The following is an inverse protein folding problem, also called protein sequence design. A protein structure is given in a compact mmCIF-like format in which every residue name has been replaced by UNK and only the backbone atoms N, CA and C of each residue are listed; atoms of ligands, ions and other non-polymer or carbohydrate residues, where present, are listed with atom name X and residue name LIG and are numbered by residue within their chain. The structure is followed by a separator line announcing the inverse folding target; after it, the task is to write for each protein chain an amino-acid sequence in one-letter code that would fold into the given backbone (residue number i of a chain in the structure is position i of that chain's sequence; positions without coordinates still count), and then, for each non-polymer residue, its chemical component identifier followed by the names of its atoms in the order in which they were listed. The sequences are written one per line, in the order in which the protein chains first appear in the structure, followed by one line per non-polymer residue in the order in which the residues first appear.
data_IF_077982164627
#
_entry.id   IF_077982164627
#
_cell.length_a   1.000
_cell.length_b   1.000
_cell.length_c   1.000
_cell.angle_alpha   90.00
_cell.angle_beta   90.00
_cell.angle_gamma   90.00
#
_symmetry.space_group_name_H-M   'P 1'
#
loop_
_entity.id
_entity.type
_entity.pdbx_description
1 polymer ?
#
# COMPACT_ATOMS: atom_id res chain seq x y z
N UNK A 1 79.33 18.48 -25.82
CA UNK A 1 78.21 19.84 -26.40
C UNK A 1 76.91 19.07 -25.49
N UNK A 2 76.05 19.15 -24.62
CA UNK A 2 75.12 18.67 -24.02
C UNK A 2 74.29 19.70 -23.41
N UNK A 3 72.86 19.74 -23.78
CA UNK A 3 71.95 20.62 -23.95
C UNK A 3 71.22 20.52 -22.34
N UNK A 4 71.44 21.79 -22.20
CA UNK A 4 70.48 22.38 -20.91
C UNK A 4 68.78 22.11 -21.08
N UNK A 5 68.21 21.18 -19.92
CA UNK A 5 67.21 20.87 -19.66
C UNK A 5 66.77 22.37 -19.08
N UNK A 6 65.72 23.23 -19.75
CA UNK A 6 65.01 24.32 -18.76
C UNK A 6 63.50 23.66 -18.51
N UNK A 7 64.02 23.33 -16.47
CA UNK A 7 62.54 23.40 -15.94
C UNK A 7 61.86 24.90 -15.74
N UNK A 8 60.92 24.16 -16.67
CA UNK A 8 59.78 25.79 -16.53
C UNK A 8 59.19 25.21 -15.45
N UNK A 9 59.40 26.06 -14.42
CA UNK A 9 58.25 26.15 -13.40
C UNK A 9 56.91 26.63 -13.69
N UNK A 10 55.84 26.08 -13.49
CA UNK A 10 54.62 26.26 -13.44
C UNK A 10 53.99 27.17 -12.27
N UNK A 11 53.85 28.11 -12.37
CA UNK A 11 53.33 28.98 -10.93
C UNK A 11 51.98 28.16 -10.66
N UNK A 12 52.02 27.66 -9.31
CA UNK A 12 50.90 27.32 -8.12
C UNK A 12 50.20 28.25 -8.21
N UNK A 13 48.81 28.16 -9.11
CA UNK A 13 47.85 29.19 -8.16
C UNK A 13 47.49 28.91 -7.49
N UNK A 14 47.83 30.18 -6.23
CA UNK A 14 47.38 30.01 -4.78
C UNK A 14 45.99 30.12 -4.88
N UNK A 15 45.35 29.43 -4.65
CA UNK A 15 43.79 29.24 -3.86
C UNK A 15 44.08 30.61 -2.95
N UNK A 16 43.19 31.33 -3.66
CA UNK A 16 42.79 32.69 -2.58
C UNK A 16 42.19 32.28 -1.42
N UNK A 17 42.37 33.04 -0.26
CA UNK A 17 41.66 32.50 1.15
C UNK A 17 40.18 32.52 1.24
N UNK A 18 39.45 31.65 0.81
CA UNK A 18 38.30 31.29 0.75
C UNK A 18 37.63 32.27 2.21
N UNK A 19 37.19 33.45 2.10
CA UNK A 19 36.77 34.01 3.52
C UNK A 19 35.55 33.35 3.63
N UNK A 20 35.70 32.72 5.09
CA UNK A 20 34.79 32.04 6.04
C UNK A 20 33.60 32.34 5.84
N UNK A 21 32.49 32.43 5.48
CA UNK A 21 31.19 32.78 5.49
C UNK A 21 30.79 32.88 6.69
N UNK A 22 29.92 33.56 6.66
CA UNK A 22 29.28 34.00 8.43
C UNK A 22 28.06 33.08 8.21
N UNK A 23 28.19 32.41 9.52
CA UNK A 23 27.45 31.02 9.67
C UNK A 23 25.95 31.08 9.24
N UNK A 24 24.97 32.51 9.73
CA UNK A 24 24.15 32.67 9.23
C UNK A 24 23.59 32.34 7.33
N UNK A 25 24.84 32.48 7.03
CA UNK A 25 24.81 32.66 5.30
C UNK A 25 24.66 31.20 4.86
N UNK A 26 25.04 30.24 6.21
CA UNK A 26 24.88 28.75 5.95
C UNK A 26 23.85 28.58 5.42
N UNK A 27 22.99 28.95 6.20
CA UNK A 27 21.23 28.45 6.07
C UNK A 27 20.96 28.56 5.25
N UNK A 28 21.18 29.28 3.93
CA UNK A 28 20.88 29.84 3.06
C UNK A 28 20.58 28.94 1.53
N UNK A 29 21.97 27.80 1.67
CA UNK A 29 21.99 27.27 0.38
C UNK A 29 20.90 25.80 0.57
N UNK A 30 20.77 25.79 -1.09
CA UNK A 30 19.72 24.55 -1.10
C UNK A 30 20.63 23.03 -1.25
N UNK A 31 22.02 23.01 -1.12
CA UNK A 31 22.87 21.41 -1.34
C UNK A 31 22.57 21.08 -1.02
N UNK A 32 22.82 19.48 -1.27
CA UNK A 32 22.62 18.63 -0.05
C UNK A 32 24.00 18.29 0.71
N UNK A 33 25.24 18.76 -0.08
CA UNK A 33 26.30 19.02 1.23
C UNK A 33 26.34 20.72 1.21
N UNK A 34 27.18 20.04 2.52
CA UNK A 34 28.00 21.92 2.99
C UNK A 34 29.31 22.32 1.97
N UNK A 35 29.13 23.40 1.68
CA UNK A 35 29.92 23.92 0.63
C UNK A 35 31.21 23.84 1.86
N UNK A 36 32.43 24.26 1.05
CA UNK A 36 33.60 23.89 2.04
C UNK A 36 33.68 25.09 3.32
N UNK A 37 33.19 26.42 2.62
CA UNK A 37 33.64 27.77 3.12
C UNK A 37 32.35 27.38 4.88
N UNK A 38 31.53 26.73 4.08
CA UNK A 38 30.70 26.72 5.51
C UNK A 38 30.81 25.57 6.86
N UNK A 39 31.41 24.06 6.38
CA UNK A 39 32.12 23.24 6.95
C UNK A 39 32.75 23.70 8.02
N UNK A 40 33.84 24.59 7.02
CA UNK A 40 34.91 25.53 8.26
C UNK A 40 34.66 26.70 9.08
N UNK A 41 33.39 27.31 8.85
CA UNK A 41 32.91 27.96 9.73
C UNK A 41 32.44 27.45 10.91
N UNK A 42 31.69 26.63 10.05
CA UNK A 42 30.75 25.71 11.54
C UNK A 42 31.71 24.98 12.71
N UNK A 43 32.60 24.39 11.93
CA UNK A 43 33.87 23.66 12.88
C UNK A 43 34.29 24.71 13.82
N UNK A 44 34.37 26.07 13.21
CA UNK A 44 34.88 27.44 14.15
C UNK A 44 34.00 27.72 14.92
N UNK A 45 32.69 27.69 15.08
CA UNK A 45 31.70 28.04 15.69
C UNK A 45 31.34 27.46 17.34
N UNK A 46 30.89 28.11 18.07
CA UNK A 46 30.32 27.43 19.44
C UNK A 46 28.71 26.71 18.87
N UNK A 47 29.25 25.63 19.84
CA UNK A 47 27.68 24.40 19.63
C UNK A 47 26.51 25.49 19.68
N UNK A 48 26.07 26.72 20.55
CA UNK A 48 24.73 27.31 20.40
C UNK A 48 25.02 27.91 19.14
N UNK A 49 25.72 28.29 18.26
CA UNK A 49 25.17 29.08 17.25
C UNK A 49 25.40 28.20 16.45
N UNK A 50 25.55 26.95 16.43
CA UNK A 50 25.54 25.57 15.41
C UNK A 50 23.64 24.92 15.82
N UNK A 51 24.13 24.78 17.04
CA UNK A 51 22.32 24.51 17.06
C UNK A 51 20.87 25.36 16.49
N UNK A 52 20.73 26.26 16.49
CA UNK A 52 20.71 27.51 16.04
C UNK A 52 20.70 27.55 14.33
N UNK A 53 21.83 27.29 14.16
CA UNK A 53 22.14 26.82 12.53
C UNK A 53 21.30 26.14 12.21
N UNK A 54 20.96 24.93 13.09
CA UNK A 54 20.47 23.48 12.27
C UNK A 54 18.50 23.40 12.41
N UNK A 55 18.26 24.83 13.25
CA UNK A 55 16.84 24.99 13.66
C UNK A 55 15.89 24.97 12.29
N UNK A 56 16.29 26.22 11.38
CA UNK A 56 15.32 25.85 10.07
C UNK A 56 15.47 24.42 9.04
N UNK A 57 16.60 24.13 9.15
CA UNK A 57 16.75 22.31 8.20
C UNK A 57 15.74 21.42 9.43
N UNK A 58 16.18 21.34 10.50
CA UNK A 58 15.23 20.44 11.30
C UNK A 58 13.75 20.41 11.15
N UNK A 59 13.20 21.80 10.51
CA UNK A 59 12.02 22.46 10.72
C UNK A 59 11.56 22.01 8.55
N UNK A 60 12.34 22.14 8.02
CA UNK A 60 12.18 22.14 6.66
C UNK A 60 12.07 20.24 6.63
N UNK A 61 12.84 19.67 7.49
CA UNK A 61 13.01 17.99 7.62
C UNK A 61 14.43 17.67 6.28
N UNK A 62 15.34 18.98 6.19
CA UNK A 62 15.85 18.31 5.95
C UNK A 62 17.25 18.08 6.53
N UNK A 63 17.11 16.73 7.28
CA UNK A 63 17.91 16.20 8.00
C UNK A 63 19.09 16.01 7.64
N UNK A 64 19.69 15.23 6.50
CA UNK A 64 21.07 15.69 5.90
C UNK A 64 21.89 16.37 6.34
N UNK A 65 21.34 17.47 6.17
CA UNK A 65 21.91 18.66 6.45
C UNK A 65 22.34 19.09 7.18
N UNK A 66 21.14 18.90 8.48
CA UNK A 66 21.35 19.00 10.05
C UNK A 66 22.38 18.03 10.27
N UNK A 67 22.34 17.09 10.16
CA UNK A 67 23.26 16.22 10.53
C UNK A 67 24.52 16.35 9.99
N UNK A 68 25.11 16.84 8.81
CA UNK A 68 26.82 17.30 8.38
C UNK A 68 26.79 18.27 8.91
N UNK A 69 26.23 19.37 9.44
CA UNK A 69 26.74 20.63 10.23
C UNK A 69 26.44 20.00 11.82
N UNK A 70 26.20 18.92 12.33
CA UNK A 70 26.32 18.35 13.88
C UNK A 70 27.64 17.59 13.66
N UNK A 71 28.03 17.20 12.64
CA UNK A 71 29.12 15.87 12.49
C UNK A 71 30.04 17.03 12.22
N UNK A 72 30.30 17.84 11.60
CA UNK A 72 31.43 19.13 11.27
C UNK A 72 31.53 19.70 12.81
N UNK A 73 30.72 20.36 13.42
CA UNK A 73 30.76 20.73 14.88
C UNK A 73 31.28 19.68 15.75
N UNK A 74 31.42 18.43 15.46
CA UNK A 74 31.33 17.81 16.38
C UNK A 74 32.95 17.21 16.08
N UNK A 75 33.17 17.55 14.94
CA UNK A 75 34.40 17.38 14.59
C UNK A 75 36.27 17.74 15.39
N UNK A 76 35.81 18.91 15.59
CA UNK A 76 36.20 19.38 16.45
C UNK A 76 36.26 19.82 18.31
N UNK A 77 34.97 19.18 18.88
CA UNK A 77 34.03 18.78 19.77
C UNK A 77 33.60 17.63 19.93
N UNK A 78 34.48 16.71 20.19
CA UNK A 78 33.59 15.30 19.84
C UNK A 78 33.16 14.92 21.32
N UNK A 79 32.79 15.34 22.49
CA UNK A 79 32.62 15.46 23.58
C UNK A 79 31.72 16.52 23.89
N UNK A 80 31.34 16.90 23.19
CA UNK A 80 30.06 18.24 23.46
C UNK A 80 28.95 17.53 23.54
N UNK A 81 28.40 17.83 24.57
CA UNK A 81 26.73 16.50 25.22
C UNK A 81 25.65 17.47 24.09
N UNK A 82 25.74 18.53 24.56
CA UNK A 82 24.93 19.21 23.63
C UNK A 82 24.49 18.74 21.95
N UNK A 83 25.56 19.19 21.57
CA UNK A 83 25.77 18.30 20.13
C UNK A 83 25.15 17.43 19.63
N UNK A 84 26.13 16.48 20.82
CA UNK A 84 25.95 14.92 20.30
C UNK A 84 24.47 14.43 21.00
N UNK A 85 23.81 14.98 21.86
CA UNK A 85 22.22 14.59 21.58
C UNK A 85 21.50 15.55 20.90
N UNK A 86 22.06 16.34 20.19
CA UNK A 86 21.25 16.90 18.93
C UNK A 86 21.24 16.31 18.22
N UNK A 87 22.59 15.75 17.70
CA UNK A 87 22.60 14.80 16.61
C UNK A 87 22.16 13.70 16.43
N UNK A 88 21.67 12.63 17.67
CA UNK A 88 21.11 11.50 18.19
C UNK A 88 19.47 12.03 17.66
N UNK A 89 19.07 12.95 18.43
CA UNK A 89 17.60 13.07 18.18
C UNK A 89 17.04 13.40 16.65
N UNK A 90 18.01 13.97 15.82
CA UNK A 90 18.35 14.38 13.97
C UNK A 90 18.49 13.16 13.62
N UNK A 91 19.40 12.45 13.67
CA UNK A 91 19.45 10.93 13.32
C UNK A 91 18.30 10.39 13.41
N UNK A 92 17.62 10.15 14.98
CA UNK A 92 16.32 9.57 15.12
C UNK A 92 15.23 9.94 13.70
N UNK A 93 14.93 10.79 13.83
CA UNK A 93 14.05 11.92 12.97
C UNK A 93 14.32 11.67 11.42
N UNK A 94 15.42 11.70 11.47
CA UNK A 94 16.17 10.75 9.65
C UNK A 94 16.08 9.44 9.38
N UNK A 95 16.31 8.46 10.57
CA UNK A 95 15.69 7.07 10.19
C UNK A 95 14.35 6.71 10.19
N UNK A 96 13.62 7.31 10.68
CA UNK A 96 12.07 7.32 10.96
C UNK A 96 11.45 7.73 9.85
N UNK A 97 12.37 9.14 9.29
CA UNK A 97 11.39 10.04 7.98
C UNK A 97 11.69 8.53 6.58
N UNK A 98 12.86 8.14 6.86
CA UNK A 98 13.30 7.16 5.75
C UNK A 98 12.69 5.71 6.05
N UNK A 99 12.13 5.25 6.77
CA UNK A 99 11.18 4.35 6.83
C UNK A 99 10.04 4.22 6.41
N UNK A 100 9.18 5.58 6.93
CA UNK A 100 8.00 6.28 6.51
C UNK A 100 7.66 6.10 4.63
N UNK A 101 8.86 6.74 4.71
CA UNK A 101 9.46 7.27 3.01
C UNK A 101 9.48 5.44 2.13
N UNK A 102 10.07 4.42 2.74
CA UNK A 102 10.20 3.27 2.24
C UNK A 102 8.57 2.58 2.01
N UNK A 103 7.99 2.94 3.88
CA UNK A 103 6.22 1.77 3.68
C UNK A 103 5.81 2.61 2.32
N UNK A 104 5.41 4.07 2.26
CA UNK A 104 5.14 4.59 0.59
C UNK A 104 5.48 4.36 -0.61
N UNK A 105 6.82 4.42 -0.72
CA UNK A 105 7.45 3.10 -1.80
C UNK A 105 7.35 1.87 -1.46
N UNK A 106 6.91 0.76 -0.89
CA UNK A 106 6.68 -0.47 -0.94
C UNK A 106 7.81 -1.35 -0.56
N UNK A 107 8.51 -0.79 0.05
CA UNK A 107 9.62 -1.60 0.73
C UNK A 107 9.66 -2.08 2.02
N UNK A 108 10.66 -2.89 2.99
CA UNK A 108 11.17 -3.81 4.03
C UNK A 108 9.60 -3.57 4.95
N UNK A 109 8.83 -2.32 5.17
CA UNK A 109 7.39 -2.34 6.07
C UNK A 109 6.45 -2.96 5.42
N UNK A 110 6.56 -3.32 4.20
CA UNK A 110 5.33 -2.81 3.09
C UNK A 110 5.19 -4.79 3.10
N UNK A 111 6.49 -5.59 3.01
CA UNK A 111 6.48 -7.31 3.26
C UNK A 111 6.04 -7.51 4.32
N UNK A 112 5.84 -6.80 5.75
CA UNK A 112 5.01 -6.82 7.00
C UNK A 112 3.76 -6.73 6.72
N UNK A 113 3.21 -5.66 6.34
CA UNK A 113 1.54 -5.47 5.68
C UNK A 113 0.77 -6.17 4.80
N UNK A 114 1.88 -6.68 3.87
CA UNK A 114 1.19 -7.89 2.82
C UNK A 114 1.22 -9.50 3.71
N UNK A 115 2.43 -9.45 4.71
CA UNK A 115 2.23 -10.72 5.45
C UNK A 115 1.27 -10.62 6.55
N UNK A 116 0.89 -9.83 7.22
CA UNK A 116 -0.70 -9.41 7.65
C UNK A 116 -1.46 -9.94 6.98
N UNK A 117 -1.50 -9.27 6.16
CA UNK A 117 -2.77 -9.48 4.84
C UNK A 117 -2.79 -10.86 4.28
N UNK A 118 -2.16 -11.61 4.33
CA UNK A 118 -1.88 -12.85 3.79
C UNK A 118 -2.63 -14.15 5.24
N UNK A 119 -1.94 -13.71 5.89
CA UNK A 119 -2.28 -14.56 7.49
C UNK A 119 -3.67 -14.40 7.82
N UNK A 120 -4.49 -12.48 7.65
CA UNK A 120 -5.65 -12.49 8.00
C UNK A 120 -6.90 -13.21 6.84
N UNK A 121 -5.97 -12.93 5.65
CA UNK A 121 -7.14 -13.88 4.57
C UNK A 121 -7.36 -15.12 4.80
N UNK A 122 -6.35 -16.02 5.50
CA UNK A 122 -6.11 -17.45 5.66
C UNK A 122 -7.09 -17.87 6.92
N UNK A 123 -6.81 -16.64 7.88
CA UNK A 123 -7.60 -17.30 9.40
C UNK A 123 -8.21 -16.67 9.83
N UNK A 124 -8.57 -15.36 9.51
CA UNK A 124 -10.00 -14.65 9.50
C UNK A 124 -11.47 -15.10 8.84
N UNK A 125 -12.79 -14.78 9.20
CA UNK A 125 -14.12 -15.27 8.80
C UNK A 125 -14.64 -13.61 8.42
N UNK A 126 -15.04 -14.39 7.26
CA UNK A 126 -16.37 -13.13 7.30
C UNK A 126 -15.72 -12.20 6.28
N UNK A 127 -16.63 -10.74 6.05
CA UNK A 127 -16.62 -9.38 5.33
C UNK A 127 -15.00 -8.85 6.01
N UNK A 128 -14.13 -8.95 7.40
CA UNK A 128 -12.78 -8.74 7.80
C UNK A 128 -12.17 -9.52 6.90
N UNK A 129 -12.60 -11.21 6.51
CA UNK A 129 -11.16 -11.62 6.15
C UNK A 129 -11.00 -11.54 4.38
N UNK A 130 -12.36 -11.02 3.74
CA UNK A 130 -12.08 -10.66 2.55
C UNK A 130 -11.49 -9.74 2.03
N UNK A 131 -11.43 -8.10 3.09
CA UNK A 131 -10.62 -7.10 2.66
C UNK A 131 -9.36 -7.84 2.91
N UNK A 132 -9.33 -8.55 3.94
CA UNK A 132 -7.60 -8.63 4.00
C UNK A 132 -7.06 -9.53 2.62
N UNK A 133 -7.90 -10.90 1.97
CA UNK A 133 -7.82 -11.11 0.81
C UNK A 133 -7.14 -10.45 -0.30
N UNK A 134 -8.26 -9.15 -0.52
CA UNK A 134 -8.00 -7.94 -1.52
C UNK A 134 -6.64 -7.26 -1.36
N UNK A 135 -6.11 -6.93 -0.13
CA UNK A 135 -5.62 -6.43 0.04
C UNK A 135 -4.09 -6.98 -0.57
N UNK A 136 -3.99 -8.64 -0.05
CA UNK A 136 -2.88 -9.46 -0.30
C UNK A 136 -2.60 -9.39 -1.91
N UNK A 137 -4.32 -9.72 -2.30
CA UNK A 137 -4.24 -10.12 -4.12
C UNK A 137 -3.47 -8.39 -4.77
N UNK A 138 -4.24 -7.59 -4.56
CA UNK A 138 -3.66 -6.19 -4.94
C UNK A 138 -2.01 -6.47 -5.38
N UNK A 139 -1.26 -6.70 -4.46
CA UNK A 139 0.31 -7.29 -4.53
C UNK A 139 0.66 -8.66 -5.16
N UNK A 140 -0.09 -9.51 -5.18
CA UNK A 140 -0.07 -10.63 -5.48
C UNK A 140 -1.34 -11.31 -6.05
N UNK A 141 -1.35 -10.56 -7.10
CA UNK A 141 -2.70 -10.75 -8.04
C UNK A 141 -3.34 -12.55 -8.77
N UNK A 142 -2.06 -13.14 -8.52
CA UNK A 142 -2.03 -14.61 -9.37
C UNK A 142 -1.78 -15.81 -8.20
N UNK A 143 -1.51 -15.20 -6.98
CA UNK A 143 -1.62 -16.01 -6.08
C UNK A 143 -3.15 -16.98 -5.99
N UNK A 144 -2.84 -18.14 -5.59
CA UNK A 144 -3.67 -19.12 -5.84
C UNK A 144 -4.53 -19.56 -4.89
N UNK A 145 -3.58 -20.04 -4.26
CA UNK A 145 -4.10 -20.06 -2.51
C UNK A 145 -4.93 -18.69 -1.85
N UNK A 146 -4.24 -17.51 -2.15
CA UNK A 146 -5.25 -16.40 -1.71
C UNK A 146 -6.43 -16.09 -2.36
N UNK A 147 -6.92 -16.46 -3.76
CA UNK A 147 -7.95 -16.91 -4.74
C UNK A 147 -8.25 -17.57 -3.91
N UNK A 148 -8.50 -19.01 -3.56
CA UNK A 148 -9.02 -20.31 -3.17
C UNK A 148 -9.75 -19.79 -1.72
N UNK A 149 -8.75 -19.07 -0.76
CA UNK A 149 -8.83 -18.29 0.00
C UNK A 149 -10.53 -17.70 0.27
N UNK A 150 -10.24 -17.00 -0.66
CA UNK A 150 -11.16 -16.00 -0.94
C UNK A 150 -12.71 -16.16 -1.46
N UNK A 151 -12.95 -17.37 -2.42
CA UNK A 151 -14.01 -18.30 -2.25
C UNK A 151 -14.40 -19.09 -1.46
N UNK A 152 -13.49 -19.34 -0.21
CA UNK A 152 -13.78 -20.12 0.74
C UNK A 152 -14.78 -18.98 1.73
N UNK A 153 -14.12 -17.41 1.59
CA UNK A 153 -15.05 -16.60 2.71
C UNK A 153 -15.76 -16.09 2.13
N UNK A 154 -16.41 -16.30 0.73
CA UNK A 154 -17.53 -15.93 -0.06
C UNK A 154 -18.75 -17.14 -0.28
N UNK A 155 -18.11 -18.26 -0.02
CA UNK A 155 -18.94 -19.28 0.25
C UNK A 155 -19.57 -19.30 1.85
N UNK A 156 -18.79 -19.20 3.08
CA UNK A 156 -19.45 -19.22 3.93
C UNK A 156 -19.89 -17.78 4.06
N UNK A 157 -19.53 -16.86 2.92
CA UNK A 157 -20.82 -15.69 3.35
C UNK A 157 -22.41 -15.72 2.60
N UNK A 158 -22.03 -16.96 2.05
CA UNK A 158 -22.99 -17.54 0.71
C UNK A 158 -23.47 -16.63 -0.46
N UNK A 159 -22.28 -15.84 -0.75
CA UNK A 159 -21.94 -15.35 -1.96
C UNK A 159 -21.50 -16.00 -3.05
N UNK A 160 -22.32 -17.20 -3.28
CA UNK A 160 -22.20 -17.83 -4.13
C UNK A 160 -21.14 -18.06 -5.94
N UNK A 161 -21.92 -17.11 -6.31
CA UNK A 161 -21.41 -17.04 -7.34
C UNK A 161 -20.04 -16.33 -8.00
N UNK A 162 -19.76 -15.32 -6.73
CA UNK A 162 -18.63 -14.55 -6.75
C UNK A 162 -17.63 -15.59 -5.92
N UNK A 163 -17.75 -16.74 -5.16
CA UNK A 163 -16.87 -17.80 -4.62
C UNK A 163 -17.21 -18.55 -5.62
N UNK A 164 -17.91 -19.19 -7.19
CA UNK A 164 -17.13 -19.60 -8.02
C UNK A 164 -16.40 -18.56 -8.83
N UNK A 165 -16.67 -17.83 -8.86
CA UNK A 165 -15.53 -16.95 -9.77
C UNK A 165 -14.17 -16.79 -9.04
N UNK A 166 -14.24 -17.04 -7.95
CA UNK A 166 -12.68 -17.00 -7.43
C UNK A 166 -11.98 -18.55 -7.31
N UNK A 167 -12.70 -19.47 -7.16
CA UNK A 167 -12.25 -20.80 -7.47
C UNK A 167 -11.94 -20.88 -8.65
N UNK A 168 -12.23 -20.90 -9.49
CA UNK A 168 -12.11 -20.40 -11.20
C UNK A 168 -10.46 -19.78 -11.62
N UNK A 169 -10.75 -18.96 -10.76
CA UNK A 169 -9.40 -18.17 -11.02
C UNK A 169 -8.79 -19.34 -10.55
N UNK A 170 -8.79 -19.04 -9.30
CA UNK A 170 -7.54 -19.82 -8.51
C UNK A 170 -7.28 -21.11 -9.38
N UNK A 171 -8.09 -22.06 -9.71
CA UNK A 171 -8.00 -23.32 -9.97
C UNK A 171 -7.09 -22.67 -11.66
N UNK A 172 -7.31 -22.38 -12.36
CA UNK A 172 -6.73 -21.51 -13.41
C UNK A 172 -5.49 -21.43 -13.25
N UNK A 173 -4.61 -21.01 -12.34
CA UNK A 173 -3.45 -20.40 -11.88
C UNK A 173 -2.87 -22.00 -11.18
N UNK A 174 -4.21 -22.55 -10.46
CA UNK A 174 -2.93 -23.88 -9.78
C UNK A 174 -4.04 -24.75 -9.78
N UNK A 175 -3.89 -26.15 -11.23
CA UNK A 175 -5.26 -27.04 -11.10
C UNK A 175 -4.70 -27.79 -9.79
N UNK A 176 -6.37 -27.82 -8.61
CA UNK A 176 -6.24 -28.84 -8.22
C UNK A 176 -7.74 -29.47 -8.00
N UNK A 177 -7.34 -30.72 -7.58
CA UNK A 177 -8.96 -31.43 -7.26
C UNK A 177 -9.63 -31.05 -6.31
N UNK A 178 -8.93 -30.52 -5.39
CA UNK A 178 -10.21 -29.71 -4.57
C UNK A 178 -10.79 -28.46 -4.46
N UNK A 179 -10.42 -27.95 -5.43
CA UNK A 179 -11.23 -26.90 -5.99
C UNK A 179 -11.76 -27.30 -6.88
N UNK A 180 -11.92 -28.57 -7.70
CA UNK A 180 -12.71 -28.76 -8.81
C UNK A 180 -13.75 -29.14 -7.91
N UNK A 181 -13.35 -30.47 -7.16
CA UNK A 181 -14.64 -30.67 -5.94
C UNK A 181 -15.25 -29.46 -5.45
N UNK A 182 -14.38 -27.95 -5.33
CA UNK A 182 -15.80 -27.10 -4.20
C UNK A 182 -16.67 -26.46 -5.29
N UNK A 183 -15.88 -26.41 -6.74
CA UNK A 183 -16.76 -25.40 -7.95
C UNK A 183 -17.83 -26.63 -8.05
N UNK A 184 -17.85 -27.80 -8.10
CA UNK A 184 -19.07 -28.90 -8.70
C UNK A 184 -19.97 -29.04 -7.59
N UNK A 185 -19.52 -28.91 -6.34
CA UNK A 185 -20.87 -29.20 -4.81
C UNK A 185 -21.34 -27.45 -5.04
N UNK A 186 -20.76 -26.44 -5.50
CA UNK A 186 -21.06 -24.99 -5.84
C UNK A 186 -21.76 -24.75 -6.75
N UNK A 187 -21.87 -25.73 -8.06
CA UNK A 187 -22.74 -26.38 -9.21
C UNK A 187 -23.85 -26.89 -9.06
N UNK A 188 -23.57 -28.09 -8.38
CA UNK A 188 -25.29 -28.91 -7.58
C UNK A 188 -25.69 -28.55 -6.79
N UNK A 189 -25.62 -27.74 -6.19
CA UNK A 189 -26.53 -26.87 -4.59
C UNK A 189 -27.63 -26.00 -5.44
N UNK A 190 -28.85 -26.43 -5.52
CA UNK A 190 -29.96 -25.29 -6.45
C UNK A 190 -29.33 -24.19 -5.32
N UNK A 191 -29.66 -22.90 -6.46
CA UNK A 191 -29.24 -21.00 -5.75
C UNK A 191 -30.64 -20.97 -4.82
N UNK A 192 -30.02 -20.11 -3.70
CA UNK A 192 -31.26 -19.91 -3.08
C UNK A 192 -32.24 -18.76 -4.23
N UNK A 193 -33.36 -19.40 -3.72
CA UNK A 193 -34.22 -18.24 -4.25
C UNK A 193 -34.12 -17.04 -4.89
N UNK A 194 -34.34 -16.05 -5.90
CA UNK A 194 -33.58 -14.34 -5.72
C UNK A 194 -34.88 -14.28 -4.62
N UNK A 195 -34.62 -13.44 -3.22
CA UNK A 195 -35.22 -12.57 -2.37
C UNK A 195 -36.48 -11.75 -3.31
N UNK A 196 -36.65 -11.17 -4.08
CA UNK A 196 -37.74 -10.77 -5.15
C UNK A 196 -38.72 -11.45 -6.03
N UNK A 197 -38.14 -13.10 -5.70
CA UNK A 197 -39.32 -14.11 -6.72
C UNK A 197 -40.48 -14.17 -5.84
N UNK A 198 -40.50 -14.24 -4.57
CA UNK A 198 -41.24 -13.93 -3.77
C UNK A 198 -42.43 -12.82 -4.03
N UNK A 199 -41.98 -11.44 -4.27
CA UNK A 199 -42.49 -10.13 -4.30
C UNK A 199 -42.98 -10.83 -5.75
N UNK A 200 -42.51 -10.67 -6.38
CA UNK A 200 -42.97 -11.30 -8.16
C UNK A 200 -44.16 -12.16 -8.00
N UNK A 201 -44.05 -13.31 -7.86
CA UNK A 201 -45.07 -14.09 -8.06
C UNK A 201 -46.16 -13.64 -6.95
N UNK A 202 -46.13 -13.31 -5.66
CA UNK A 202 -47.25 -12.16 -5.08
C UNK A 202 -48.05 -11.73 -5.71
N UNK A 203 -47.33 -10.70 -6.38
CA UNK A 203 -47.93 -9.77 -7.27
C UNK A 203 -48.58 -10.18 -8.40
N UNK A 204 -48.15 -11.28 -9.08
CA UNK A 204 -48.72 -11.96 -10.52
C UNK A 204 -49.82 -12.33 -9.53
N UNK A 205 -50.19 -13.08 -8.69
CA UNK A 205 -51.07 -13.81 -7.84
C UNK A 205 -52.17 -12.62 -7.83
N UNK A 206 -51.76 -11.76 -6.75
CA UNK A 206 -52.69 -10.52 -6.87
C UNK A 206 -53.43 -9.55 -8.23
N UNK A 207 -52.51 -10.17 -8.80
CA UNK A 207 -53.23 -9.42 -10.47
C UNK A 207 -54.04 -10.51 -11.18
N UNK A 208 -54.31 -11.64 -10.97
CA UNK A 208 -54.90 -12.65 -11.13
C UNK A 208 -56.31 -12.93 -10.26
N UNK A 209 -56.41 -12.62 -8.93
CA UNK A 209 -57.15 -12.73 -8.10
C UNK A 209 -58.20 -11.02 -8.27
N UNK A 210 -57.36 -10.24 -8.61
CA UNK A 210 -58.04 -8.81 -9.14
C UNK A 210 -59.26 -9.30 -10.44
N UNK A 211 -58.79 -10.07 -11.08
CA UNK A 211 -59.25 -10.73 -12.59
C UNK A 211 -58.53 -9.46 -13.57
N UNK A 212 -57.11 -8.58 -13.16
CA UNK A 212 -56.67 -8.24 -14.49
C UNK A 212 -55.65 -8.65 -15.53
N UNK A 213 -55.56 -10.09 -14.89
CA UNK A 213 -55.04 -10.87 -16.33
C UNK A 213 -55.45 -12.32 -16.46
N UNK A 214 -55.53 -13.02 -17.22
CA UNK A 214 -56.09 -14.09 -17.45
C UNK A 214 -55.30 -15.51 -17.04
N UNK A 215 -56.43 -16.58 -16.54
CA UNK A 215 -55.45 -18.06 -16.57
C UNK A 215 -54.31 -18.33 -16.86
N UNK A 216 -54.47 -18.37 -18.84
CA UNK A 216 -53.48 -18.63 -19.20
C UNK A 216 -52.08 -17.52 -19.44
N UNK A 217 -52.57 -16.59 -18.57
CA UNK A 217 -51.58 -15.07 -18.95
C UNK A 217 -50.52 -15.42 -17.68
N UNK A 218 -51.46 -15.52 -16.52
CA UNK A 218 -50.91 -16.19 -15.36
C UNK A 218 -49.99 -17.17 -15.22
N UNK A 219 -50.37 -18.13 -16.32
CA UNK A 219 -49.48 -19.30 -15.82
C UNK A 219 -48.38 -19.39 -16.54
N UNK A 220 -48.47 -18.58 -18.32
CA UNK A 220 -47.27 -18.28 -18.80
C UNK A 220 -45.99 -17.34 -18.52
N UNK A 221 -46.50 -16.65 -17.40
CA UNK A 221 -46.40 -15.46 -16.71
C UNK A 221 -45.58 -16.56 -15.30
N UNK A 222 -45.51 -16.63 -14.81
CA UNK A 222 -45.46 -17.93 -13.89
C UNK A 222 -44.64 -18.50 -14.33
N UNK A 223 -44.69 -19.38 -15.43
CA UNK A 223 -43.68 -20.12 -15.43
C UNK A 223 -42.17 -19.69 -16.13
N UNK A 224 -42.34 -18.74 -16.84
CA UNK A 224 -41.44 -18.14 -17.00
C UNK A 224 -40.72 -16.94 -16.18
N UNK A 225 -41.12 -16.48 -14.67
CA UNK A 225 -40.42 -16.22 -14.07
C UNK A 225 -39.81 -17.26 -13.17
N UNK A 226 -40.29 -18.62 -12.77
CA UNK A 226 -39.82 -20.19 -12.52
C UNK A 226 -38.58 -20.71 -13.35
N UNK A 227 -38.61 -20.10 -14.57
CA UNK A 227 -38.09 -20.70 -15.82
C UNK A 227 -36.99 -19.62 -16.09
N UNK A 228 -36.93 -18.46 -15.38
CA UNK A 228 -35.56 -16.93 -16.25
C UNK A 228 -34.29 -17.65 -14.92
N UNK A 229 -33.19 -17.76 -15.55
CA UNK A 229 -31.98 -17.57 -14.81
C UNK A 229 -32.41 -16.45 -13.48
N UNK A 230 -31.57 -16.68 -12.51
CA UNK A 230 -30.99 -15.62 -11.72
C UNK A 230 -30.51 -14.71 -12.47
N UNK A 231 -30.96 -13.35 -12.43
CA UNK A 231 -30.46 -12.29 -13.46
C UNK A 231 -29.37 -11.94 -13.31
N UNK A 232 -28.58 -11.91 -13.52
CA UNK A 232 -26.74 -11.27 -13.31
C UNK A 232 -26.91 -10.16 -13.80
N UNK A 233 -26.52 -8.86 -13.28
CA UNK A 233 -26.50 -7.48 -13.66
C UNK A 233 -25.37 -7.74 -14.49
N UNK A 234 -24.75 -7.77 -15.47
CA UNK A 234 -23.71 -7.31 -16.30
C UNK A 234 -22.82 -7.97 -17.16
N UNK A 235 -23.73 -9.62 -17.45
CA UNK A 235 -23.11 -10.37 -18.34
C UNK A 235 -22.94 -9.35 -19.67
N UNK A 236 -21.67 -8.93 -20.52
CA UNK A 236 -21.41 -8.98 -21.70
C UNK A 236 -20.47 -9.77 -22.69
N UNK A 237 -20.98 -10.63 -23.47
CA UNK A 237 -20.19 -11.54 -24.03
C UNK A 237 -18.77 -11.59 -24.53
N UNK A 238 -18.06 -12.67 -24.41
CA UNK A 238 -17.13 -13.03 -24.90
C UNK A 238 -15.71 -13.21 -24.98
N UNK A 239 -14.82 -14.19 -24.28
CA UNK A 239 -13.94 -14.17 -23.58
C UNK A 239 -12.89 -14.79 -24.55
N UNK A 240 -11.98 -14.59 -25.13
CA UNK A 240 -10.74 -15.03 -25.34
C UNK A 240 -9.78 -15.73 -24.27
N UNK A 241 -9.34 -17.18 -24.02
CA UNK A 241 -8.41 -17.97 -23.51
C UNK A 241 -7.04 -17.02 -22.83
N UNK A 242 -6.95 -15.79 -23.42
CA UNK A 242 -5.36 -14.98 -22.58
C UNK A 242 -5.86 -13.72 -21.57
N UNK A 243 -7.31 -13.52 -20.98
CA UNK A 243 -7.40 -12.52 -20.34
C UNK A 243 -8.23 -13.46 -19.26
N UNK A 244 -7.88 -13.97 -18.59
CA UNK A 244 -8.61 -14.34 -17.33
C UNK A 244 -8.67 -12.91 -16.40
N UNK A 245 -10.00 -12.22 -16.70
CA UNK A 245 -10.29 -11.07 -16.01
C UNK A 245 -9.71 -11.32 -14.47
N UNK A 246 -9.31 -9.99 -13.75
CA UNK A 246 -8.83 -9.97 -12.34
C UNK A 246 -10.56 -10.08 -11.82
N UNK A 247 -10.58 -10.83 -10.92
CA UNK A 247 -11.66 -10.88 -10.24
C UNK A 247 -12.36 -9.32 -9.38
N UNK A 248 -13.14 -8.89 -10.06
CA UNK A 248 -13.27 -7.25 -9.10
C UNK A 248 -14.20 -7.30 -8.31
N UNK A 249 -13.43 -7.42 -6.98
CA UNK A 249 -13.74 -7.71 -5.30
C UNK A 249 -14.63 -6.04 -5.50
N UNK A 250 -15.30 -6.21 -5.34
CA UNK A 250 -16.72 -4.83 -5.02
C UNK A 250 -15.76 -3.88 -4.26
N UNK A 251 -16.00 -3.02 -4.55
CA UNK A 251 -15.27 -2.08 -3.39
C UNK A 251 -16.01 -1.85 -1.96
N UNK A 252 -15.00 -2.43 -1.36
CA UNK A 252 -15.20 -2.56 -0.02
C UNK A 252 -14.67 -0.70 0.76
N UNK A 253 -15.61 -0.11 1.26
CA UNK A 253 -15.10 0.90 2.19
C UNK A 253 -14.14 0.59 3.35
N UNK A 254 -13.13 1.00 3.11
CA UNK A 254 -11.99 0.89 4.40
C UNK A 254 -12.52 1.79 5.32
N UNK A 255 -13.16 1.55 6.33
CA UNK A 255 -12.98 2.01 7.53
C UNK A 255 -11.65 1.83 8.48
N UNK A 256 -10.77 2.44 8.36
CA UNK A 256 -9.52 2.76 8.93
C UNK A 256 -10.17 2.82 10.80
N UNK A 257 -10.33 1.84 11.33
CA UNK A 257 -10.32 2.04 12.87
C UNK A 257 -9.01 2.04 13.09
N UNK A 258 -8.07 3.18 13.39
CA UNK A 258 -6.90 3.39 14.29
C UNK A 258 -6.68 2.75 15.61
N UNK A 259 -6.20 1.97 15.23
CA UNK A 259 -5.78 1.41 16.37
C UNK A 259 -4.76 2.14 17.72
N UNK A 260 -6.28 2.48 18.39
CA UNK A 260 -6.10 2.99 19.67
C UNK A 260 -6.14 1.82 20.92
N UNK A 261 -5.64 0.49 20.25
CA UNK A 261 -5.66 -0.26 21.54
C UNK A 261 -4.92 -0.49 22.17
N UNK A 262 -3.69 0.20 22.06
CA UNK A 262 -2.36 -0.16 22.68
C UNK A 262 -2.24 0.62 23.81
N UNK A 263 -3.41 1.54 24.29
CA UNK A 263 -3.54 2.71 25.30
C UNK A 263 -3.28 1.99 26.68
N UNK A 264 -3.48 1.02 27.05
CA UNK A 264 -3.79 -0.33 28.47
C UNK A 264 -3.40 -1.55 28.03
N UNK A 265 -1.77 -1.60 28.42
CA UNK A 265 -1.55 -2.73 29.38
C UNK A 265 -1.05 -2.33 30.35
N UNK A 266 -0.77 -3.32 31.59
CA UNK A 266 -0.35 -2.76 32.69
C UNK A 266 1.33 -2.95 32.78
#
# INVERSE_FOLDING_TARGET
MWPVLALALVPALAAAPLHAAPLPACAAHDGAELEPACREAIEAAGWRDVLELVEPWIRARNYTRALAALDAALARNPRDADLLQRRHEVQSMAEEAAWLASRERGGDGADIELALAETRCTRLAGEAALRSCEQALRRKPGDAALLAATGDHLTALGRRDEALAAYRAALARAPSAALEQRIALLEGSNPPRPAALDEQLASLQAAREKGLITPAEYDGRRAALLAAPAAVPGAQAGVRADAVPAVDFGRYHALVIGIDAYRHLP
#
